data_IF_764994867501
#
_entry.id   IF_764994867501
#
_cell.length_a   1.000
_cell.length_b   1.000
_cell.length_c   1.000
_cell.angle_alpha   90.00
_cell.angle_beta   90.00
_cell.angle_gamma   90.00
#
_symmetry.space_group_name_H-M   'P 1'
#
loop_
_entity.id
_entity.type
_entity.pdbx_description
1 polymer ?
#
# COMPACT_ATOMS: atom_id res chain seq x y z
N UNK A 1 -27.92 5.58 -9.59
CA UNK A 1 -26.89 6.69 -8.93
C UNK A 1 -25.72 6.06 -8.87
N UNK A 2 -24.78 6.58 -10.00
CA UNK A 2 -23.43 6.32 -9.73
C UNK A 2 -22.58 7.40 -8.72
N UNK A 3 -21.39 7.31 -7.92
CA UNK A 3 -20.79 7.88 -7.28
C UNK A 3 -19.50 7.69 -8.25
N UNK A 4 -18.95 9.09 -8.07
CA UNK A 4 -17.13 8.80 -8.11
C UNK A 4 -16.59 9.07 -7.48
N UNK A 5 -15.93 8.45 -7.13
CA UNK A 5 -14.54 8.37 -6.24
C UNK A 5 -13.89 9.35 -6.44
N UNK A 6 -13.62 10.82 -5.39
CA UNK A 6 -13.07 12.03 -5.22
C UNK A 6 -11.58 11.20 -4.87
N UNK A 7 -10.08 11.70 -5.35
CA UNK A 7 -8.67 11.85 -4.66
C UNK A 7 -8.44 12.74 -4.62
N UNK A 8 -9.12 14.15 -4.54
CA UNK A 8 -9.45 14.96 -4.03
C UNK A 8 -9.27 15.58 -2.95
N UNK A 9 -8.46 15.69 -1.91
CA UNK A 9 -8.63 16.13 -0.47
C UNK A 9 -10.06 17.63 -0.61
N UNK A 10 -11.06 17.05 0.70
CA UNK A 10 -12.08 18.27 0.92
C UNK A 10 -11.02 19.75 0.98
N UNK A 11 -11.86 20.82 0.41
CA UNK A 11 -11.46 22.36 1.02
C UNK A 11 -11.27 22.37 2.37
N UNK A 12 -10.01 23.10 2.43
CA UNK A 12 -9.91 23.11 4.02
C UNK A 12 -8.89 22.04 4.41
N UNK A 13 -8.33 21.51 3.88
CA UNK A 13 -7.65 20.10 4.46
C UNK A 13 -6.48 20.61 4.10
N UNK A 14 -5.21 20.07 5.70
CA UNK A 14 -4.27 20.32 5.38
C UNK A 14 -3.01 19.14 4.84
N UNK A 15 -2.39 19.90 3.89
CA UNK A 15 -1.25 18.77 4.34
C UNK A 15 -0.03 18.50 5.20
N UNK A 16 -0.50 17.41 5.56
CA UNK A 16 0.89 17.17 6.87
C UNK A 16 2.32 17.18 6.63
N UNK A 17 2.65 17.65 7.38
CA UNK A 17 4.21 17.89 7.13
C UNK A 17 5.19 16.77 7.75
N UNK A 18 6.11 16.31 6.81
CA UNK A 18 6.84 15.40 7.45
C UNK A 18 7.50 15.54 8.62
N UNK A 19 7.70 14.15 9.35
CA UNK A 19 7.91 14.21 10.76
C UNK A 19 9.91 14.12 10.18
N UNK A 20 10.88 15.38 10.86
CA UNK A 20 11.64 14.83 10.99
C UNK A 20 13.08 14.48 10.78
N UNK A 21 12.11 13.32 11.96
CA UNK A 21 13.08 12.05 11.82
C UNK A 21 12.41 11.10 10.35
N UNK A 22 11.46 11.46 10.14
CA UNK A 22 11.18 10.76 8.70
C UNK A 22 12.74 10.15 7.93
N UNK A 23 12.70 8.78 7.25
CA UNK A 23 13.83 8.52 6.54
C UNK A 23 13.51 9.59 5.24
N UNK A 24 14.91 9.27 4.23
CA UNK A 24 14.47 10.11 3.05
C UNK A 24 13.98 9.92 1.72
N UNK A 25 13.36 10.50 0.98
CA UNK A 25 12.44 10.36 0.00
C UNK A 25 13.63 8.74 -0.92
N UNK A 26 12.72 7.67 -1.03
CA UNK A 26 13.41 6.74 -2.01
C UNK A 26 13.58 5.80 -0.89
N UNK A 27 13.60 5.57 -0.15
CA UNK A 27 14.15 4.68 1.31
C UNK A 27 12.95 3.69 1.46
N UNK A 28 13.24 2.78 0.89
CA UNK A 28 12.57 1.50 1.58
C UNK A 28 12.43 1.02 2.84
N UNK A 29 10.71 0.94 2.93
CA UNK A 29 10.26 0.52 4.41
C UNK A 29 10.48 -0.30 4.83
N UNK A 30 11.13 -1.21 5.60
CA UNK A 30 10.68 -2.44 6.43
C UNK A 30 9.81 -3.18 6.46
N UNK A 31 9.68 -4.20 6.07
CA UNK A 31 9.00 -4.88 7.34
C UNK A 31 9.02 -5.31 8.52
N UNK A 32 7.81 -5.23 9.36
CA UNK A 32 7.72 -5.00 10.83
C UNK A 32 7.74 -6.32 11.47
N UNK A 33 7.31 -7.15 10.55
CA UNK A 33 7.31 -8.89 10.72
C UNK A 33 7.38 -9.96 9.55
N UNK A 34 8.06 -10.23 9.35
CA UNK A 34 8.27 -11.34 8.20
C UNK A 34 7.54 -11.98 8.22
N UNK A 35 6.45 -12.24 8.26
CA UNK A 35 5.32 -13.12 8.51
C UNK A 35 4.00 -12.75 7.85
N UNK A 36 4.43 -11.25 7.53
CA UNK A 36 3.23 -10.59 7.58
C UNK A 36 2.74 -11.15 6.17
N UNK A 37 1.10 -10.91 6.16
CA UNK A 37 0.23 -11.47 5.06
C UNK A 37 0.48 -10.23 3.88
N UNK A 38 0.75 -9.53 4.63
CA UNK A 38 1.02 -7.54 3.56
C UNK A 38 2.21 -7.67 3.22
N UNK A 39 2.97 -7.31 3.93
CA UNK A 39 4.61 -6.72 3.73
C UNK A 39 5.52 -7.72 4.06
N UNK A 40 5.16 -8.98 4.76
CA UNK A 40 6.41 -10.20 5.13
C UNK A 40 6.73 -11.36 3.94
N UNK A 41 8.61 -10.78 3.85
CA UNK A 41 8.52 -11.37 2.73
C UNK A 41 8.96 -12.81 3.00
N UNK A 42 8.67 -13.45 3.80
CA UNK A 42 8.61 -15.00 4.22
C UNK A 42 7.00 -15.38 4.51
N UNK A 43 6.21 -14.77 4.34
CA UNK A 43 4.50 -15.17 4.00
C UNK A 43 4.66 -16.04 2.63
N UNK A 44 4.23 -17.27 2.79
CA UNK A 44 4.23 -18.34 1.21
C UNK A 44 2.92 -17.59 0.30
N UNK A 45 2.25 -17.14 0.76
CA UNK A 45 1.00 -16.63 0.04
C UNK A 45 0.71 -15.30 -0.27
N UNK A 46 1.33 -14.45 1.20
CA UNK A 46 1.37 -13.01 1.30
C UNK A 46 1.48 -12.00 0.01
N UNK A 47 0.99 -10.61 0.44
CA UNK A 47 1.12 -10.05 -0.90
C UNK A 47 2.93 -9.11 -1.47
N UNK A 48 3.44 -9.55 0.05
CA UNK A 48 4.84 -9.43 -0.40
C UNK A 48 4.76 -7.59 -0.77
N UNK A 49 4.31 -6.37 -0.36
CA UNK A 49 4.20 -5.42 -0.11
C UNK A 49 5.59 -4.63 0.32
N UNK A 50 6.26 -4.14 -1.37
CA UNK A 50 7.16 -3.13 -0.66
C UNK A 50 7.05 -1.89 -0.85
N UNK A 51 7.37 -1.22 0.23
CA UNK A 51 7.18 0.28 0.46
C UNK A 51 8.35 1.17 0.48
N UNK A 52 8.24 2.31 -0.35
CA UNK A 52 9.00 3.26 0.17
C UNK A 52 8.58 5.07 0.14
N UNK A 53 9.09 5.83 0.82
CA UNK A 53 8.97 6.79 1.12
C UNK A 53 8.94 7.74 0.11
N UNK A 54 7.88 8.16 -0.10
CA UNK A 54 7.68 9.30 -1.57
C UNK A 54 7.57 10.82 -0.54
N UNK A 55 7.27 11.43 -1.45
CA UNK A 55 7.71 12.95 -1.65
C UNK A 55 6.63 13.73 -0.04
N UNK A 56 7.04 14.48 0.70
CA UNK A 56 6.34 15.11 1.75
C UNK A 56 6.06 13.92 2.65
N UNK A 57 4.23 13.59 2.80
CA UNK A 57 3.82 12.61 3.87
C UNK A 57 3.65 11.30 3.39
N UNK A 58 3.92 11.46 1.72
CA UNK A 58 3.31 10.30 0.90
C UNK A 58 4.57 9.15 1.39
N UNK A 59 3.97 7.75 1.03
CA UNK A 59 4.37 6.32 0.99
C UNK A 59 4.09 5.64 -0.43
N UNK A 60 4.51 5.02 -1.35
CA UNK A 60 4.35 4.36 -2.09
C UNK A 60 4.84 2.73 -1.81
N UNK A 61 3.69 2.12 -2.37
CA UNK A 61 3.88 0.29 -2.26
C UNK A 61 3.50 0.00 -3.68
N UNK A 62 3.98 -0.84 -3.92
CA UNK A 62 3.75 -2.30 -4.94
C UNK A 62 3.90 -3.46 -4.33
N UNK A 63 3.15 -4.12 -5.28
CA UNK A 63 3.10 -5.52 -5.19
C UNK A 63 2.45 -6.34 -6.43
N UNK A 64 2.76 -7.50 -6.49
CA UNK A 64 2.21 -8.29 -8.10
C UNK A 64 0.93 -9.47 -7.60
N UNK A 65 -0.04 -9.33 -8.20
CA UNK A 65 -0.80 -10.36 -7.70
C UNK A 65 -0.62 -11.50 -8.23
N UNK A 66 -1.11 -12.51 -7.85
CA UNK A 66 -0.61 -13.94 -7.75
C UNK A 66 -2.00 -14.48 -8.04
N UNK A 67 -1.40 -16.08 -8.17
CA UNK A 67 -2.68 -16.93 -8.13
C UNK A 67 -3.40 -17.27 -6.94
N UNK A 68 -2.87 -17.05 -5.87
CA UNK A 68 -3.38 -16.88 -4.60
C UNK A 68 -4.16 -15.39 -4.48
N UNK A 69 -4.16 -13.98 -5.02
CA UNK A 69 -4.45 -13.42 -4.64
C UNK A 69 -6.22 -13.23 -5.75
N UNK A 70 -6.31 -14.11 -6.64
CA UNK A 70 -7.71 -14.05 -7.62
C UNK A 70 -8.75 -14.44 -6.69
N UNK A 71 -9.75 -13.76 -7.01
CA UNK A 71 -11.46 -13.69 -6.64
C UNK A 71 -11.94 -14.77 -7.90
N UNK A 72 -11.53 -14.25 -9.33
CA UNK A 72 -11.68 -15.08 -10.24
C UNK A 72 -10.61 -15.39 -11.16
N UNK A 73 -10.72 -16.59 -11.84
CA UNK A 73 -9.47 -16.23 -12.76
C UNK A 73 -8.80 -15.12 -13.54
N UNK A 74 -7.98 -15.09 -13.46
CA UNK A 74 -6.77 -13.61 -14.35
C UNK A 74 -7.66 -12.59 -13.29
N UNK A 75 -8.63 -12.36 -12.29
CA UNK A 75 -9.09 -11.02 -11.51
C UNK A 75 -8.59 -10.67 -9.94
N UNK A 76 -7.74 -10.07 -9.41
CA UNK A 76 -7.80 -9.67 -8.21
C UNK A 76 -8.42 -9.76 -7.48
N UNK A 77 -8.75 -10.48 -6.52
CA UNK A 77 -9.64 -10.35 -5.19
C UNK A 77 -9.65 -8.98 -4.59
N UNK A 78 -11.08 -8.47 -4.37
CA UNK A 78 -11.62 -6.92 -4.08
C UNK A 78 -11.39 -7.24 -2.34
N UNK A 79 -11.56 -7.88 -1.63
CA UNK A 79 -10.85 -8.31 -0.22
C UNK A 79 -9.24 -8.01 -0.05
N UNK A 80 -8.51 -8.52 -1.04
CA UNK A 80 -7.31 -8.24 -1.18
C UNK A 80 -6.38 -7.71 -1.59
N UNK A 81 -7.43 -6.61 -2.43
CA UNK A 81 -7.03 -5.17 -2.31
C UNK A 81 -7.39 -4.00 -1.26
N UNK A 82 -8.75 -4.30 -0.99
CA UNK A 82 -8.49 -4.20 0.70
C UNK A 82 -7.96 -3.74 1.62
N UNK A 83 -7.24 -5.11 1.75
CA UNK A 83 -6.38 -5.24 2.81
C UNK A 83 -5.00 -4.64 1.87
N UNK A 84 -4.53 -4.53 1.05
CA UNK A 84 -3.04 -3.85 0.38
C UNK A 84 -3.37 -2.66 1.14
N UNK A 85 -4.87 -1.56 1.24
CA UNK A 85 -4.66 -0.33 1.91
C UNK A 85 -4.95 -0.08 2.89
#
# INVERSE_FOLDING_TARGET
>A
MSRVASTTPPEGALIPDRHPLSPATGTQIPSHFKHCFGCGELHPTGLHLVAHVGHGADITAEFTVTENHQGAPGLAHGGLLSLAF
#
